data_IF_751741494755
#
_entry.id   IF_751741494755
#
_cell.length_a   1.000
_cell.length_b   1.000
_cell.length_c   1.000
_cell.angle_alpha   90.00
_cell.angle_beta   90.00
_cell.angle_gamma   90.00
#
_symmetry.space_group_name_H-M   'P 1'
#
loop_
_entity.id
_entity.type
_entity.pdbx_description
1 polymer ?
#
# COMPACT_ATOMS: atom_id res chain seq x y z
N UNK A 1 -6.43 -23.02 -20.18
CA UNK A 1 -6.85 -22.02 -18.19
C UNK A 1 -5.30 -22.06 -17.73
N UNK A 2 -4.47 -23.11 -17.71
CA UNK A 2 -2.91 -23.20 -16.76
C UNK A 2 -2.41 -22.55 -18.17
N UNK A 3 -2.30 -22.89 -19.00
CA UNK A 3 -0.89 -22.26 -19.90
C UNK A 3 -1.27 -20.61 -19.73
N UNK A 4 -2.43 -20.22 -20.04
CA UNK A 4 -2.51 -18.73 -20.05
C UNK A 4 -2.45 -17.86 -18.82
N UNK A 5 -2.13 -18.92 -17.30
CA UNK A 5 -1.53 -18.67 -16.21
C UNK A 5 -0.17 -18.70 -16.53
N UNK A 6 0.12 -19.89 -16.82
CA UNK A 6 1.71 -19.76 -17.08
C UNK A 6 2.07 -18.38 -17.79
N UNK A 7 1.76 -18.06 -19.24
CA UNK A 7 2.30 -17.13 -19.51
C UNK A 7 1.89 -15.80 -19.27
N UNK A 8 1.04 -15.48 -18.35
CA UNK A 8 1.12 -14.14 -17.59
C UNK A 8 1.69 -14.08 -16.79
N UNK A 9 2.70 -15.59 -16.10
CA UNK A 9 3.34 -15.43 -15.02
C UNK A 9 5.06 -15.31 -15.53
N UNK A 10 5.25 -15.72 -16.52
CA UNK A 10 6.12 -15.88 -17.68
C UNK A 10 5.98 -14.44 -17.97
N UNK A 11 5.17 -13.78 -18.10
CA UNK A 11 5.24 -12.35 -18.50
C UNK A 11 5.32 -11.43 -17.71
N UNK A 12 5.38 -11.49 -16.51
CA UNK A 12 5.49 -11.01 -15.20
C UNK A 12 6.81 -11.22 -14.90
N UNK A 13 7.56 -12.29 -14.54
CA UNK A 13 8.60 -12.69 -14.39
C UNK A 13 9.49 -12.44 -15.38
N UNK A 14 9.86 -11.60 -16.82
CA UNK A 14 10.55 -11.28 -17.68
C UNK A 14 10.55 -10.01 -18.14
N UNK A 15 9.37 -9.15 -17.26
CA UNK A 15 9.28 -7.73 -17.28
C UNK A 15 9.54 -7.22 -16.30
N UNK A 16 10.91 -7.52 -15.53
CA UNK A 16 11.66 -7.13 -14.52
C UNK A 16 10.60 -6.09 -13.37
N UNK A 17 9.29 -6.07 -13.46
CA UNK A 17 8.78 -5.46 -12.38
C UNK A 17 8.82 -6.36 -11.02
N UNK A 18 8.71 -7.56 -10.96
CA UNK A 18 8.76 -8.00 -9.77
C UNK A 18 10.07 -7.48 -9.02
N UNK A 19 11.24 -7.22 -9.82
CA UNK A 19 12.38 -7.09 -9.28
C UNK A 19 12.09 -5.50 -8.68
N UNK A 20 12.00 -4.28 -9.78
CA UNK A 20 11.40 -3.23 -9.54
C UNK A 20 10.40 -3.34 -8.50
N UNK A 21 9.56 -3.30 -8.00
CA UNK A 21 9.03 -3.30 -6.82
C UNK A 21 9.78 -3.90 -5.72
N UNK A 22 10.63 -5.15 -5.29
CA UNK A 22 11.43 -5.43 -4.55
C UNK A 22 12.01 -4.45 -4.07
N UNK A 23 13.38 -3.39 -4.80
CA UNK A 23 14.03 -2.65 -5.19
C UNK A 23 13.70 -1.45 -5.25
N UNK A 24 12.15 -0.99 -4.92
CA UNK A 24 11.44 0.26 -4.81
C UNK A 24 12.02 1.43 -3.94
N UNK A 25 12.85 2.24 -4.10
CA UNK A 25 13.68 3.05 -3.14
C UNK A 25 12.18 3.80 -2.78
N UNK A 26 11.41 3.66 -1.83
CA UNK A 26 10.34 4.57 -1.18
C UNK A 26 10.98 5.97 -0.78
N UNK A 27 12.53 6.12 -0.23
CA UNK A 27 12.92 7.43 -0.25
C UNK A 27 13.40 8.07 -1.33
N UNK A 28 13.74 7.75 -2.71
CA UNK A 28 13.92 8.26 -3.75
C UNK A 28 12.63 8.56 -4.27
N UNK A 29 11.31 8.22 -4.48
CA UNK A 29 10.32 8.63 -4.64
C UNK A 29 9.71 10.06 -4.00
N UNK A 30 10.30 10.25 -2.60
CA UNK A 30 9.71 11.67 -2.32
C UNK A 30 11.12 12.49 -2.50
N UNK A 31 12.59 12.61 -3.32
CA UNK A 31 13.24 12.86 -3.60
C UNK A 31 12.96 12.76 -5.20
N UNK A 32 12.39 12.56 -5.58
CA UNK A 32 12.08 12.45 -7.29
C UNK A 32 11.01 13.66 -7.64
N UNK A 33 11.47 14.90 -8.18
CA UNK A 33 10.43 16.04 -8.32
C UNK A 33 9.11 15.11 -9.35
N UNK A 34 9.70 14.88 -10.27
CA UNK A 34 8.20 13.91 -11.17
C UNK A 34 7.47 13.55 -10.38
N UNK A 35 7.66 12.51 -9.32
CA UNK A 35 6.32 12.24 -8.46
C UNK A 35 6.22 13.35 -7.47
N UNK A 36 6.79 14.20 -6.88
CA UNK A 36 6.43 14.61 -5.88
C UNK A 36 6.16 16.12 -6.21
N UNK A 37 6.04 16.80 -7.32
CA UNK A 37 5.12 17.33 -7.65
C UNK A 37 3.73 17.32 -8.16
N UNK A 38 3.67 16.23 -8.56
CA UNK A 38 1.97 15.93 -8.93
C UNK A 38 1.22 14.82 -7.87
N UNK A 39 2.24 14.61 -7.22
CA UNK A 39 1.34 14.29 -5.50
C UNK A 39 0.88 15.15 -4.42
N UNK A 40 2.05 16.34 -4.63
CA UNK A 40 1.58 17.60 -4.04
C UNK A 40 0.57 17.84 -4.47
N UNK A 41 0.21 18.26 -5.99
CA UNK A 41 -0.38 18.65 -6.79
C UNK A 41 -2.04 18.06 -6.47
N UNK A 42 -1.81 16.85 -6.64
CA UNK A 42 -3.08 16.22 -6.04
C UNK A 42 -3.62 16.48 -4.49
N UNK A 43 -2.46 16.70 -3.46
CA UNK A 43 -2.98 16.95 -2.05
C UNK A 43 -3.58 18.14 -1.95
N UNK A 44 -3.39 19.76 -2.72
CA UNK A 44 -3.64 20.73 -2.41
C UNK A 44 -4.87 20.48 -3.35
N UNK A 45 -5.07 20.05 -4.30
CA UNK A 45 -6.29 20.27 -4.68
C UNK A 45 -7.39 19.60 -4.33
N UNK A 46 -7.16 18.46 -3.88
CA UNK A 46 -8.45 17.64 -3.00
C UNK A 46 -8.59 18.44 -1.03
N UNK A 47 -6.89 18.78 -0.80
CA UNK A 47 -7.70 19.60 0.30
C UNK A 47 -8.29 21.51 -0.22
N UNK A 48 -7.80 21.62 -1.22
CA UNK A 48 -9.16 22.58 -1.75
C UNK A 48 -10.53 22.39 -2.04
N UNK A 49 -11.26 21.25 -2.49
CA UNK A 49 -12.02 21.10 -2.91
C UNK A 49 -12.56 20.40 -1.52
N UNK A 50 -12.14 20.36 -0.24
CA UNK A 50 -12.69 19.52 0.76
C UNK A 50 -12.73 17.95 0.96
N UNK A 51 -12.35 17.10 -0.08
CA UNK A 51 -12.51 15.75 -0.72
C UNK A 51 -11.69 14.88 0.51
N UNK A 52 -12.19 15.49 1.79
CA UNK A 52 -11.83 14.53 3.38
C UNK A 52 -11.88 12.73 2.76
N UNK A 53 -13.06 12.65 2.23
CA UNK A 53 -12.95 10.96 1.90
C UNK A 53 -12.02 10.64 0.94
N UNK A 54 -11.51 11.04 -0.16
CA UNK A 54 -10.48 10.97 -0.69
C UNK A 54 -9.09 10.62 -0.31
N UNK A 55 -8.92 12.16 0.68
CA UNK A 55 -7.59 12.37 1.47
C UNK A 55 -7.68 11.52 2.38
N UNK A 56 -8.52 10.74 3.22
CA UNK A 56 -8.70 9.90 3.86
C UNK A 56 -7.89 8.18 3.42
N UNK A 57 -8.72 8.10 2.40
CA UNK A 57 -8.32 7.06 1.74
C UNK A 57 -6.95 6.79 1.06
N UNK A 58 -6.54 7.83 0.79
CA UNK A 58 -5.16 8.00 0.15
C UNK A 58 -4.37 7.93 1.38
N UNK A 59 -4.30 8.56 2.95
CA UNK A 59 -3.39 8.43 3.27
C UNK A 59 -3.96 7.21 4.54
N UNK A 60 -5.12 6.34 3.77
CA UNK A 60 -4.88 4.94 4.93
C UNK A 60 -4.10 4.29 3.66
N UNK A 61 -3.65 4.48 2.34
CA UNK A 61 -3.24 3.42 1.25
C UNK A 61 -1.85 3.93 1.45
N UNK A 62 -1.33 5.06 1.75
CA UNK A 62 0.16 5.39 1.88
C UNK A 62 0.33 4.64 3.32
N UNK A 63 -0.23 5.13 4.10
CA UNK A 63 0.12 4.20 5.70
C UNK A 63 -0.11 2.78 5.74
N UNK A 64 -0.34 2.00 5.05
CA UNK A 64 -0.16 0.73 5.13
C UNK A 64 0.54 0.34 3.88
N UNK A 65 0.42 1.05 2.91
CA UNK A 65 1.78 0.94 1.90
C UNK A 65 2.89 0.63 2.97
N UNK A 66 3.58 1.73 3.92
CA UNK A 66 4.92 2.05 4.55
C UNK A 66 4.36 0.89 5.75
N UNK A 67 3.75 0.32 6.46
CA UNK A 67 3.41 -0.40 7.01
C UNK A 67 3.87 -1.68 6.59
N UNK A 68 3.22 -2.32 5.78
CA UNK A 68 3.61 -3.71 4.80
C UNK A 68 5.11 -3.62 4.51
N UNK A 69 5.90 -2.50 4.19
CA UNK A 69 7.38 -2.63 3.79
C UNK A 69 8.20 -2.08 5.12
N UNK A 70 7.49 -2.13 6.33
CA UNK A 70 8.51 -2.00 7.54
C UNK A 70 8.99 -3.44 7.88
N UNK A 71 10.18 -3.09 8.50
CA UNK A 71 11.37 -4.18 9.65
C UNK A 71 10.23 -5.71 10.23
N UNK A 72 9.07 -5.00 10.94
CA UNK A 72 8.09 -5.18 11.65
C UNK A 72 7.46 -6.63 10.80
N UNK A 73 7.13 -6.20 9.13
CA UNK A 73 6.46 -7.57 8.48
C UNK A 73 7.47 -8.24 8.00
N UNK A 74 8.55 -7.69 7.79
CA UNK A 74 10.18 -8.93 7.30
C UNK A 74 9.67 -9.84 8.27
N UNK A 75 9.34 -9.56 10.12
CA UNK A 75 9.73 -10.43 10.57
C UNK A 75 8.42 -11.24 11.09
N UNK A 76 7.45 -11.52 10.28
CA UNK A 76 6.27 -12.32 10.44
C UNK A 76 6.76 -14.03 10.21
N UNK A 77 8.03 -14.27 9.33
CA UNK A 77 8.48 -14.98 8.95
C UNK A 77 9.75 -15.62 8.89
N UNK A 78 9.99 -16.64 10.42
CA UNK A 78 11.46 -16.65 10.39
C UNK A 78 11.56 -18.29 10.52
N UNK A 79 12.59 -18.46 9.65
CA UNK A 79 13.02 -20.12 9.53
C UNK A 79 11.56 -20.94 8.59
N UNK A 80 10.74 -20.21 8.07
CA UNK A 80 9.79 -20.83 7.27
C UNK A 80 8.48 -20.94 7.84
N UNK A 81 8.56 -20.88 9.31
CA UNK A 81 7.79 -20.54 9.81
C UNK A 81 6.55 -19.59 10.82
N UNK A 82 5.85 -19.12 10.39
CA UNK A 82 4.94 -17.99 11.09
C UNK A 82 4.76 -18.05 12.47
N UNK A 83 5.17 -16.23 12.93
CA UNK A 83 4.95 -16.06 13.99
C UNK A 83 3.83 -15.47 14.80
N UNK A 84 2.77 -16.72 15.07
CA UNK A 84 1.92 -16.37 15.92
C UNK A 84 1.49 -14.96 16.67
N UNK A 85 2.39 -15.11 17.79
CA UNK A 85 2.56 -13.42 18.24
C UNK A 85 2.37 -11.99 17.30
N UNK A 86 3.20 -12.10 16.35
CA UNK A 86 3.28 -11.00 15.45
C UNK A 86 2.45 -10.74 14.48
N UNK A 87 1.19 -11.65 14.24
CA UNK A 87 0.22 -11.55 13.28
C UNK A 87 -0.84 -11.11 14.20
N UNK A 88 -1.02 -11.60 15.08
CA UNK A 88 -2.45 -10.29 15.93
C UNK A 88 -2.30 -9.10 15.68
N UNK A 89 -0.75 -8.56 15.79
CA UNK A 89 -1.23 -6.88 15.89
C UNK A 89 -1.22 -6.52 14.29
N UNK A 90 -0.64 -7.32 13.03
CA UNK A 90 -1.14 -6.84 11.74
C UNK A 90 -2.61 -6.88 11.72
N UNK A 91 -3.26 -8.27 12.00
CA UNK A 91 -4.84 -8.42 11.89
C UNK A 91 -5.16 -6.90 12.49
N UNK A 92 -4.76 -6.59 13.65
CA UNK A 92 -5.56 -5.53 14.31
C UNK A 92 -5.13 -3.89 13.35
N UNK A 93 -4.20 -3.78 13.16
CA UNK A 93 -3.85 -2.50 11.99
C UNK A 93 -5.04 -2.82 10.50
N UNK A 94 -4.98 -3.91 10.14
CA UNK A 94 -5.80 -3.84 9.43
C UNK A 94 -7.13 -4.02 9.25
N UNK A 95 -7.40 -4.72 10.68
CA UNK A 95 -9.17 -4.63 11.23
C UNK A 95 -9.75 -2.64 11.63
N UNK A 96 -8.28 -2.01 11.98
CA UNK A 96 -8.52 -0.39 12.04
C UNK A 96 -8.94 -0.06 10.98
N UNK A 97 -7.73 -0.13 9.98
CA UNK A 97 -7.91 0.35 8.81
C UNK A 97 -9.01 0.17 7.92
N UNK A 98 -9.67 -0.86 8.10
CA UNK A 98 -10.70 -1.43 7.55
C UNK A 98 -11.68 -0.53 7.84
N UNK A 99 -11.97 -0.18 9.23
CA UNK A 99 -13.02 0.31 10.60
C UNK A 99 -13.59 1.72 9.64
N UNK A 100 -11.92 2.39 9.86
CA UNK A 100 -11.87 3.90 9.00
C UNK A 100 -11.96 4.00 7.73
N UNK A 101 -12.06 2.88 6.50
CA UNK A 101 -11.94 2.79 5.37
C UNK A 101 -13.95 2.82 5.47
N UNK A 102 -14.59 2.41 6.11
CA UNK A 102 -15.98 1.80 5.92
C UNK A 102 -16.58 2.99 6.02
N UNK A 103 -15.93 3.51 7.48
CA UNK A 103 -16.50 4.80 8.14
C UNK A 103 -16.85 6.01 6.67
N UNK A 104 -15.55 5.88 6.25
CA UNK A 104 -15.47 7.28 5.60
C UNK A 104 -16.01 7.04 3.97
N UNK A 105 -16.13 5.33 3.69
CA UNK A 105 -16.67 5.10 2.09
C UNK A 105 -18.33 5.06 2.87
N UNK A 106 -18.98 4.63 3.31
CA UNK A 106 -20.27 4.32 3.40
C UNK A 106 -21.51 5.37 5.00
N UNK A 107 -20.67 5.11 5.98
CA UNK A 107 -21.25 6.38 6.73
C UNK A 107 -21.17 7.76 6.77
N UNK A 108 -19.83 8.16 6.25
CA UNK A 108 -19.58 9.74 6.27
C UNK A 108 -19.85 10.24 4.99
N UNK A 109 -20.18 9.49 3.90
CA UNK A 109 -20.14 9.68 2.72
C UNK A 109 -21.70 10.37 2.17
N UNK A 110 -21.28 11.74 2.13
CA UNK A 110 -22.78 12.83 1.89
C UNK A 110 -23.44 12.06 0.81
#
# INVERSE_FOLDING_TARGET
MLEFLSSVVDFINNTNVPAQIREVDAKGLFTNAWFLVPFIGYLCYNLYKQASNTLVMTGLGIGLWLFTGSRYMEGLIVNGEMQAGKVLPVAGVFIVALAIAIYFLFMRSD
#
